data_IF_966821410434
#
_entry.id   IF_966821410434
#
_cell.length_a   1.000
_cell.length_b   1.000
_cell.length_c   1.000
_cell.angle_alpha   90.00
_cell.angle_beta   90.00
_cell.angle_gamma   90.00
#
_symmetry.space_group_name_H-M   'P 1'
#
loop_
_entity.id
_entity.type
_entity.pdbx_description
1 polymer ?
#
# COMPACT_ATOMS: atom_id res chain seq x y z
N UNK A 1 11.99 1.40 -0.78
CA UNK A 1 10.72 1.12 -0.79
C UNK A 1 10.29 2.81 -0.26
N UNK A 2 8.83 2.83 -0.52
CA UNK A 2 7.85 4.09 -0.43
C UNK A 2 7.97 4.07 0.54
N UNK A 3 8.30 4.91 2.13
CA UNK A 3 7.95 4.63 3.39
C UNK A 3 6.72 4.23 3.41
N UNK A 4 5.97 5.63 3.24
CA UNK A 4 4.26 5.43 3.34
C UNK A 4 3.78 5.08 2.16
N UNK A 5 2.42 3.94 2.38
CA UNK A 5 1.39 4.06 1.60
C UNK A 5 0.33 5.57 1.30
N UNK A 6 0.55 6.29 0.10
CA UNK A 6 -0.17 7.05 -0.19
C UNK A 6 -1.52 7.32 0.06
N UNK A 7 -2.05 5.76 -0.57
CA UNK A 7 -3.45 5.99 -0.60
C UNK A 7 -3.87 4.58 0.16
N UNK A 8 -4.35 4.98 1.86
CA UNK A 8 -4.80 3.38 2.05
C UNK A 8 -6.46 3.74 2.31
N UNK A 9 -6.88 4.36 1.84
CA UNK A 9 -8.19 4.03 1.10
C UNK A 9 -8.82 2.39 0.51
N UNK A 10 -9.47 2.00 0.58
CA UNK A 10 -9.79 0.76 -0.03
C UNK A 10 -10.51 0.76 -1.15
N UNK A 11 -10.85 2.15 -1.39
CA UNK A 11 -11.06 2.44 -3.10
C UNK A 11 -10.11 2.54 -4.20
N UNK A 12 -9.23 2.53 -3.90
CA UNK A 12 -7.49 2.59 -4.14
C UNK A 12 -6.73 1.18 -4.61
N UNK A 13 -7.21 0.28 -5.70
CA UNK A 13 -6.66 -0.83 -5.93
C UNK A 13 -5.21 -0.89 -6.00
N UNK A 14 -4.17 -0.83 -4.77
CA UNK A 14 -2.81 -0.93 -5.42
C UNK A 14 -2.26 -2.67 -6.26
N UNK A 15 -1.75 -2.27 -7.28
CA UNK A 15 -1.56 -3.63 -8.66
C UNK A 15 0.04 -3.12 -8.43
N UNK A 16 1.22 -2.38 -8.18
CA UNK A 16 2.30 -2.35 -8.07
C UNK A 16 2.83 -1.49 -6.82
N UNK A 17 4.06 -1.94 -6.19
CA UNK A 17 4.40 -1.60 -4.88
C UNK A 17 5.89 -1.89 -5.37
N UNK A 18 6.44 -1.34 -5.82
CA UNK A 18 8.21 -1.24 -6.07
C UNK A 18 9.27 -0.25 -4.93
N UNK A 19 10.27 -0.51 -5.43
CA UNK A 19 11.19 0.49 -4.40
C UNK A 19 10.99 1.50 -4.56
N UNK A 20 10.54 1.65 -5.86
CA UNK A 20 10.32 3.58 -6.42
C UNK A 20 9.09 3.81 -6.95
N UNK A 21 8.27 2.99 -7.13
CA UNK A 21 7.25 3.22 -7.52
C UNK A 21 5.64 2.47 -7.03
N UNK A 22 4.63 3.20 -7.13
CA UNK A 22 3.30 2.70 -6.61
C UNK A 22 2.31 2.88 -7.29
N UNK A 23 1.73 2.08 -7.95
CA UNK A 23 0.56 2.25 -8.91
C UNK A 23 -0.88 1.72 -8.50
N UNK A 24 -1.88 2.42 -8.43
CA UNK A 24 -3.14 2.28 -8.12
C UNK A 24 -4.17 2.48 -8.95
N UNK A 25 -5.49 1.86 -9.02
CA UNK A 25 -6.32 2.01 -9.90
C UNK A 25 -7.81 2.13 -8.67
N UNK A 26 -8.46 3.55 -9.08
CA UNK A 26 -9.57 4.27 -8.60
C UNK A 26 -10.69 3.50 -8.94
N UNK A 27 -11.27 2.58 -8.19
CA UNK A 27 -12.31 1.92 -9.00
C UNK A 27 -13.72 2.61 -9.60
N UNK A 28 -13.47 4.07 -8.75
CA UNK A 28 -14.78 4.80 -9.06
C UNK A 28 -14.53 6.17 -10.17
N UNK A 29 -13.74 6.40 -10.07
CA UNK A 29 -13.28 7.04 -11.50
C UNK A 29 -12.79 6.24 -12.81
N UNK A 30 -12.50 5.12 -12.44
CA UNK A 30 -11.33 4.63 -13.28
C UNK A 30 -9.75 5.22 -14.05
N UNK A 31 -9.67 5.98 -12.75
CA UNK A 31 -8.06 6.81 -13.07
C UNK A 31 -6.94 6.24 -12.49
N UNK A 32 -5.93 5.44 -13.23
CA UNK A 32 -4.53 5.33 -12.78
C UNK A 32 -4.02 6.20 -11.88
N UNK A 33 -3.73 6.06 -11.05
CA UNK A 33 -2.50 7.14 -10.26
C UNK A 33 -1.23 6.15 -10.38
N UNK A 34 0.14 6.97 -11.21
CA UNK A 34 1.14 6.27 -10.68
C UNK A 34 2.46 7.22 -9.69
N UNK A 35 2.74 6.46 -8.67
CA UNK A 35 3.40 7.10 -7.65
C UNK A 35 4.57 6.60 -8.14
N UNK A 36 6.13 7.77 -7.79
CA UNK A 36 7.20 8.03 -7.99
C UNK A 36 8.15 8.22 -6.61
N UNK A 37 9.18 8.21 -6.22
CA UNK A 37 10.08 8.08 -5.40
C UNK A 37 10.84 9.03 -6.01
N UNK A 38 11.27 10.35 -6.26
CA UNK A 38 12.14 11.34 -7.00
C UNK A 38 13.59 11.18 -5.99
N UNK A 39 14.95 11.58 -7.12
CA UNK A 39 16.10 11.09 -6.39
C UNK A 39 16.40 12.36 -5.24
N UNK A 40 15.77 13.84 -5.06
CA UNK A 40 15.61 14.27 -4.71
C UNK A 40 15.00 14.44 -3.15
N UNK A 41 14.26 12.91 -3.07
CA UNK A 41 13.08 12.66 -1.62
C UNK A 41 12.02 13.30 -2.09
N UNK A 42 11.59 14.19 -3.13
CA UNK A 42 10.09 13.99 -3.15
C UNK A 42 9.28 12.97 -4.00
N UNK A 43 7.94 13.01 -3.76
CA UNK A 43 7.17 12.13 -4.36
C UNK A 43 6.48 12.85 -5.15
N UNK A 44 6.22 12.06 -6.47
CA UNK A 44 5.41 12.81 -7.73
C UNK A 44 4.47 11.94 -8.18
N UNK A 45 3.11 12.08 -8.04
CA UNK A 45 1.82 11.65 -8.29
C UNK A 45 0.95 12.15 -9.84
N UNK A 46 1.10 11.17 -10.35
CA UNK A 46 0.55 11.17 -12.01
C UNK A 46 -0.97 10.79 -11.79
N UNK A 47 -2.00 11.32 -12.64
CA UNK A 47 -2.63 11.14 -13.06
C UNK A 47 -3.39 10.39 -14.19
N UNK A 48 -3.69 9.14 -14.34
CA UNK A 48 -3.98 8.42 -16.35
C UNK A 48 -5.63 8.28 -15.92
N UNK A 49 -6.16 9.31 -16.21
CA UNK A 49 -7.41 8.98 -16.42
C UNK A 49 -7.81 8.17 -18.07
N UNK A 50 -9.10 7.87 -18.27
CA UNK A 50 -9.09 6.63 -19.20
C UNK A 50 -9.08 7.18 -20.88
N UNK A 51 -8.85 8.66 -20.88
CA UNK A 51 -8.38 8.91 -22.20
C UNK A 51 -6.74 9.42 -22.05
N UNK A 52 -5.53 8.91 -21.79
CA UNK A 52 -4.40 9.43 -21.37
C UNK A 52 -3.74 8.26 -22.01
N UNK A 53 -2.98 8.51 -22.94
CA UNK A 53 -2.33 7.53 -23.71
C UNK A 53 -1.53 6.68 -23.40
N UNK A 54 -1.31 6.65 -22.28
CA UNK A 54 -0.92 5.39 -20.83
C UNK A 54 -1.64 4.45 -20.28
N UNK A 55 -2.91 4.89 -20.66
CA UNK A 55 -4.12 4.55 -19.64
C UNK A 55 -4.49 2.93 -20.06
N UNK A 56 -4.11 2.09 -21.51
CA UNK A 56 -4.49 1.07 -21.98
C UNK A 56 -3.39 0.11 -21.58
N UNK A 57 -2.06 0.41 -21.69
CA UNK A 57 -0.87 -0.65 -20.98
C UNK A 57 -1.04 -0.63 -19.65
N UNK A 58 -1.46 0.41 -18.65
CA UNK A 58 -1.31 0.33 -16.89
C UNK A 58 -2.74 -0.33 -17.02
N UNK A 59 -3.76 -0.25 -17.58
CA UNK A 59 -4.72 -1.09 -17.27
C UNK A 59 -5.02 -2.21 -17.99
N UNK A 60 -4.14 -2.60 -18.41
CA UNK A 60 -4.12 -4.59 -19.01
C UNK A 60 -3.30 -4.82 -18.45
N UNK A 61 -1.98 -4.06 -17.80
CA UNK A 61 -1.02 -4.52 -16.40
C UNK A 61 -1.72 -4.90 -15.12
N UNK A 62 -2.74 -3.85 -14.99
CA UNK A 62 -4.14 -4.30 -13.64
C UNK A 62 -5.00 -4.99 -13.74
N UNK A 63 -4.98 -5.61 -15.30
CA UNK A 63 -5.91 -6.50 -14.99
C UNK A 63 -5.33 -8.40 -14.71
N UNK A 64 -4.09 -8.17 -15.02
CA UNK A 64 -2.97 -9.14 -14.57
C UNK A 64 -2.88 -9.76 -13.00
N UNK A 65 -3.31 -8.45 -12.04
CA UNK A 65 -3.11 -8.14 -10.44
C UNK A 65 -4.57 -8.58 -9.78
N UNK A 66 -5.69 -8.24 -10.91
CA UNK A 66 -6.51 -8.02 -10.69
C UNK A 66 -7.50 -9.60 -9.83
N UNK A 67 -7.92 -8.96 -8.55
CA UNK A 67 -7.94 -10.27 -7.76
C UNK A 67 -7.19 -11.27 -6.99
N UNK A 68 -5.97 -11.12 -7.60
CA UNK A 68 -4.77 -11.66 -6.70
C UNK A 68 -4.28 -10.95 -5.18
N UNK A 69 -4.47 -12.17 -4.68
CA UNK A 69 -4.30 -12.03 -3.32
C UNK A 69 -2.07 -11.91 -3.19
N UNK A 70 -1.85 -10.82 -1.89
CA UNK A 70 -0.77 -10.67 -1.84
C UNK A 70 -0.49 -10.81 -0.56
N UNK A 71 0.77 -11.40 -0.28
CA UNK A 71 1.16 -11.25 0.91
C UNK A 71 2.19 -10.75 1.38
N UNK A 72 2.34 -9.37 2.33
CA UNK A 72 2.97 -8.14 2.46
C UNK A 72 3.32 -8.50 4.07
N UNK A 73 4.94 -8.20 4.09
CA UNK A 73 5.06 -8.15 5.41
C UNK A 73 5.47 -7.00 6.10
N UNK A 74 5.07 -6.20 7.14
CA UNK A 74 5.05 -4.48 7.70
C UNK A 74 5.36 -4.82 9.08
N UNK A 75 6.89 -3.81 8.76
CA UNK A 75 6.95 -3.75 10.49
C UNK A 75 6.22 -2.57 11.22
N UNK A 76 5.62 -2.64 12.65
CA UNK A 76 4.72 -1.41 12.91
C UNK A 76 5.34 -1.51 14.23
N UNK A 77 6.14 0.03 14.30
CA UNK A 77 6.35 0.09 15.96
C UNK A 77 5.45 1.06 16.79
N UNK A 78 5.52 0.22 17.83
CA UNK A 78 4.34 0.90 18.60
C UNK A 78 4.61 1.21 20.12
N UNK A 79 4.25 2.01 20.82
CA UNK A 79 5.10 2.45 21.97
C UNK A 79 3.82 1.73 23.55
N UNK A 80 3.83 0.36 23.25
CA UNK A 80 3.22 -0.60 24.26
C UNK A 80 3.59 -1.79 24.57
N UNK A 81 3.55 -2.43 25.21
CA UNK A 81 3.80 -4.47 25.56
C UNK A 81 3.11 -5.15 25.38
N UNK A 82 1.92 -4.77 25.49
CA UNK A 82 1.09 -5.64 25.62
C UNK A 82 0.33 -6.23 24.60
N UNK A 83 0.75 -7.98 23.59
CA UNK A 83 1.15 -8.01 22.73
C UNK A 83 -1.09 -8.09 21.72
N UNK A 84 -1.75 -7.97 22.84
CA UNK A 84 -3.32 -8.09 22.77
C UNK A 84 -3.46 -6.78 22.58
N UNK A 85 -3.21 -5.04 22.84
CA UNK A 85 -3.51 -4.21 22.65
C UNK A 85 -2.73 -3.93 21.57
N UNK A 86 -1.53 -3.87 21.19
CA UNK A 86 -0.81 -3.90 20.20
C UNK A 86 -1.15 -4.47 18.82
N UNK A 87 -1.94 -5.67 18.99
CA UNK A 87 -3.17 -6.21 18.13
C UNK A 87 -4.18 -4.92 17.63
N UNK A 88 -4.55 -4.97 18.56
CA UNK A 88 -5.83 -3.75 18.28
C UNK A 88 -5.32 -2.36 17.77
N UNK A 89 -4.32 -1.91 18.38
CA UNK A 89 -4.27 -0.59 17.71
C UNK A 89 -3.73 -1.05 16.16
N UNK A 90 -2.95 -2.02 15.63
CA UNK A 90 -2.68 -2.57 14.58
C UNK A 90 -4.00 -2.32 13.49
N UNK A 91 -5.03 -3.56 13.87
CA UNK A 91 -6.17 -3.46 13.90
C UNK A 91 -6.92 -2.18 13.10
N UNK A 92 -6.81 -1.45 14.05
CA UNK A 92 -7.51 -0.09 13.92
C UNK A 92 -6.74 1.01 12.80
N UNK A 93 -5.74 0.94 13.23
CA UNK A 93 -4.82 1.73 11.91
C UNK A 93 -4.25 1.23 10.72
N UNK A 94 -4.54 -0.44 10.46
CA UNK A 94 -4.27 -0.51 8.81
C UNK A 94 -6.09 -0.38 8.64
N UNK A 95 -7.17 -0.77 9.35
CA UNK A 95 -8.09 -0.36 8.69
C UNK A 95 -9.48 -1.74 8.54
N UNK A 96 -10.88 -1.95 8.28
CA UNK A 96 -10.82 -2.83 7.91
C UNK A 96 -10.82 -3.84 6.47
N UNK A 97 -10.38 -2.83 5.93
CA UNK A 97 -10.15 -3.70 4.52
C UNK A 97 -8.87 -4.13 4.67
N UNK A 98 -8.05 -4.77 5.37
CA UNK A 98 -6.92 -5.28 5.42
C UNK A 98 -7.26 -6.53 6.44
N UNK A 99 -7.39 -7.39 5.45
CA UNK A 99 -7.32 -8.91 6.10
C UNK A 99 -6.30 -9.79 6.59
N UNK A 100 -6.23 -9.35 7.87
CA UNK A 100 -4.69 -10.09 8.72
C UNK A 100 -5.11 -11.43 9.10
N UNK A 101 -5.04 -12.64 8.70
CA UNK A 101 -5.00 -13.66 9.15
C UNK A 101 -4.40 -14.43 10.03
N UNK A 102 -2.71 -13.69 10.08
CA UNK A 102 -1.95 -14.06 10.73
C UNK A 102 -0.58 -13.53 11.22
N UNK A 103 -0.55 -12.77 12.41
CA UNK A 103 -0.46 -11.71 12.61
C UNK A 103 1.15 -12.00 13.63
N UNK A 104 2.04 -11.71 13.39
CA UNK A 104 3.29 -12.13 14.37
C UNK A 104 3.63 -10.99 15.14
N UNK A 105 3.64 -11.00 16.91
CA UNK A 105 4.20 -9.88 17.11
C UNK A 105 5.21 -10.41 17.70
N UNK A 106 6.22 -9.43 17.76
CA UNK A 106 7.84 -10.11 18.09
C UNK A 106 8.30 -8.57 18.62
N UNK A 107 8.58 -8.78 20.55
CA UNK A 107 9.21 -7.60 21.08
C UNK A 107 10.86 -7.93 20.37
N UNK A 108 10.96 -6.28 19.81
CA UNK A 108 12.45 -6.38 19.79
C UNK A 108 12.91 -5.63 21.54
N UNK A 109 13.69 -6.14 21.83
CA UNK A 109 14.73 -5.71 23.15
C UNK A 109 16.04 -5.03 22.35
N UNK A 110 16.09 -3.77 23.05
CA UNK A 110 17.41 -3.16 21.97
C UNK A 110 18.48 -3.44 22.03
N UNK A 111 18.93 -3.76 21.47
CA UNK A 111 20.66 -4.51 21.32
C UNK A 111 21.34 -3.22 21.96
N UNK A 112 22.18 -2.71 23.33
CA UNK A 112 22.48 -1.98 23.82
C UNK A 112 24.34 -1.96 22.60
#
# INVERSE_FOLDING_TARGET
MIEDRIFLNSRFEQFKDGENEQWYFDELTKTIYSVFKMKNGCTQITENPEDSDSYNDLYEYYLQFKGKKFRISMEIVVDEDDPDVVGKVIQKNLGNDIFVKNMVVEKRTEEK
#
